data_IF_406896092946
#
_entry.id   IF_406896092946
#
_cell.length_a   1.000
_cell.length_b   1.000
_cell.length_c   1.000
_cell.angle_alpha   90.00
_cell.angle_beta   90.00
_cell.angle_gamma   90.00
#
_symmetry.space_group_name_H-M   'P 1'
#
loop_
_entity.id
_entity.type
_entity.pdbx_description
1 polymer ?
#
# COMPACT_ATOMS: atom_id res chain seq x y z
N UNK A 1 23.38 22.99 -26.25
CA UNK A 1 22.07 23.09 -27.38
C UNK A 1 20.89 22.01 -27.62
N UNK A 2 19.75 22.27 -26.10
CA UNK A 2 18.71 21.78 -26.59
C UNK A 2 18.08 21.57 -27.41
N UNK A 3 17.63 20.47 -29.34
CA UNK A 3 17.13 21.22 -30.06
C UNK A 3 15.68 21.26 -29.59
N UNK A 4 14.73 21.98 -29.99
CA UNK A 4 13.20 21.84 -29.74
C UNK A 4 12.80 20.42 -30.52
N UNK A 5 13.22 19.85 -30.91
CA UNK A 5 12.63 18.04 -31.35
C UNK A 5 13.01 17.23 -29.87
N UNK A 6 14.23 17.97 -29.20
CA UNK A 6 14.44 17.28 -27.68
C UNK A 6 13.51 17.92 -26.28
N UNK A 7 12.16 18.65 -26.59
CA UNK A 7 11.49 19.38 -26.00
C UNK A 7 10.05 18.57 -26.21
N UNK A 8 9.89 18.51 -27.67
CA UNK A 8 8.95 17.65 -27.98
C UNK A 8 8.75 15.94 -27.24
N UNK A 9 9.82 15.52 -27.13
CA UNK A 9 9.75 14.46 -26.27
C UNK A 9 9.34 14.36 -24.70
N UNK A 10 8.85 15.21 -24.13
CA UNK A 10 8.79 15.64 -22.52
C UNK A 10 7.58 15.47 -22.49
N UNK A 11 6.42 16.15 -23.44
CA UNK A 11 4.99 15.71 -23.41
C UNK A 11 4.33 14.80 -22.90
N UNK A 12 3.70 14.49 -21.77
CA UNK A 12 3.01 13.04 -21.25
C UNK A 12 2.36 12.81 -22.08
N UNK A 13 2.37 11.69 -22.55
CA UNK A 13 0.89 10.98 -23.14
C UNK A 13 -0.54 11.03 -22.45
N UNK A 14 -0.14 10.56 -20.91
CA UNK A 14 -1.43 10.04 -20.35
C UNK A 14 -0.90 10.85 -18.92
N UNK A 15 -1.66 11.49 -18.07
CA UNK A 15 -2.05 11.63 -16.95
C UNK A 15 -2.54 10.79 -16.00
N UNK A 16 -2.22 10.05 -15.39
CA UNK A 16 -3.08 8.88 -14.30
C UNK A 16 -3.60 9.49 -12.54
N UNK A 17 -4.30 9.88 -12.27
CA UNK A 17 -4.69 10.20 -11.15
C UNK A 17 -5.66 9.21 -10.03
N UNK A 18 -5.33 9.12 -9.18
CA UNK A 18 -5.77 8.10 -8.25
C UNK A 18 -6.35 9.15 -6.98
N UNK A 19 -7.86 9.10 -6.90
CA UNK A 19 -8.51 9.49 -5.83
C UNK A 19 -8.92 9.10 -4.65
N UNK A 20 -9.13 9.06 -3.28
CA UNK A 20 -10.72 8.71 -3.01
C UNK A 20 -11.59 9.16 -3.12
N UNK A 21 -12.59 8.36 -3.35
CA UNK A 21 -13.93 9.09 -3.52
C UNK A 21 -14.60 8.43 -2.35
N UNK A 22 -14.90 9.84 -0.98
CA UNK A 22 -15.85 9.90 0.13
C UNK A 22 -16.75 9.46 0.02
N UNK A 23 -18.08 9.41 -0.90
CA UNK A 23 -19.29 9.00 -1.21
C UNK A 23 -19.37 7.58 -1.21
N UNK A 24 -18.76 6.98 -1.96
CA UNK A 24 -19.09 5.64 -1.96
C UNK A 24 -17.65 4.82 -1.48
N UNK A 25 -16.43 5.55 -0.67
CA UNK A 25 -15.54 4.79 -0.12
C UNK A 25 -14.67 3.86 -0.95
N UNK A 26 -14.68 4.89 -2.07
CA UNK A 26 -13.39 3.79 -3.23
C UNK A 26 -12.02 4.31 -3.30
N UNK A 27 -11.39 3.56 -3.48
CA UNK A 27 -10.28 4.27 -4.77
C UNK A 27 -10.52 4.36 -6.02
N UNK A 28 -11.07 5.67 -6.63
CA UNK A 28 -11.20 5.77 -8.02
C UNK A 28 -10.10 6.45 -8.87
N UNK A 29 -9.91 5.86 -10.15
CA UNK A 29 -8.78 6.16 -11.03
C UNK A 29 -9.22 7.20 -12.14
N UNK A 30 -9.15 8.09 -12.96
CA UNK A 30 -9.19 9.10 -13.38
C UNK A 30 -7.78 9.36 -14.57
N UNK A 31 -8.38 9.27 -15.56
CA UNK A 31 -7.25 9.33 -17.05
C UNK A 31 -7.54 10.55 -17.29
N UNK A 32 -6.40 11.54 -17.69
CA UNK A 32 -6.35 12.86 -18.63
C UNK A 32 -5.78 12.16 -19.81
N UNK A 33 -6.07 12.70 -20.99
CA UNK A 33 -5.39 12.42 -22.38
C UNK A 33 -4.65 13.78 -22.77
N UNK A 34 -3.39 13.87 -22.78
CA UNK A 34 -2.63 14.86 -23.57
C UNK A 34 -3.49 15.56 -24.76
N UNK A 35 -3.24 14.03 -25.74
CA UNK A 35 -3.36 14.43 -26.72
C UNK A 35 -5.11 14.49 -27.11
N UNK A 36 -5.93 13.57 -26.72
CA UNK A 36 -7.15 13.93 -26.68
C UNK A 36 -7.70 15.49 -25.59
N UNK A 37 -7.68 15.81 -24.91
CA UNK A 37 -7.53 16.95 -23.80
C UNK A 37 -8.94 16.57 -23.23
N UNK A 38 -8.87 15.26 -22.86
CA UNK A 38 -10.07 14.47 -22.39
C UNK A 38 -9.91 14.23 -21.04
N UNK A 39 -10.88 14.31 -20.24
CA UNK A 39 -10.94 13.36 -18.84
C UNK A 39 -11.68 12.07 -19.52
N UNK A 40 -11.13 10.90 -19.06
CA UNK A 40 -12.25 9.67 -18.93
C UNK A 40 -11.89 9.09 -17.18
N UNK A 41 -12.77 8.67 -16.62
CA UNK A 41 -13.06 7.42 -15.56
C UNK A 41 -12.41 6.53 -16.24
N UNK A 42 -11.75 5.96 -15.10
CA UNK A 42 -10.65 4.39 -15.06
C UNK A 42 -12.44 3.34 -14.84
N UNK A 43 -11.96 2.45 -15.44
CA UNK A 43 -13.41 1.75 -15.26
C UNK A 43 -12.98 0.92 -13.87
N UNK A 44 -11.61 1.31 -13.27
CA UNK A 44 -11.11 0.48 -11.87
C UNK A 44 -11.64 1.32 -10.80
N UNK A 45 -12.69 1.00 -9.80
CA UNK A 45 -12.82 1.20 -8.56
C UNK A 45 -13.26 0.17 -7.44
N UNK A 46 -11.78 0.20 -6.51
CA UNK A 46 -11.46 -0.76 -5.73
C UNK A 46 -12.17 -0.10 -4.53
N UNK A 47 -12.96 -0.98 -3.79
CA UNK A 47 -13.49 -1.00 -2.23
C UNK A 47 -12.13 -0.54 -1.32
N UNK A 48 -12.12 0.37 -0.31
CA UNK A 48 -11.56 0.57 0.87
C UNK A 48 -12.19 0.04 1.69
N UNK A 49 -11.37 -0.62 2.80
CA UNK A 49 -11.54 -1.83 3.79
C UNK A 49 -11.26 -1.13 5.11
N UNK A 50 -12.59 -1.25 6.19
CA UNK A 50 -11.90 -0.94 7.50
C UNK A 50 -11.04 -1.72 7.97
N UNK A 51 -10.09 -1.25 9.40
CA UNK A 51 -9.39 -1.97 9.77
C UNK A 51 -10.43 -3.51 10.49
N UNK A 52 -9.80 -4.49 10.95
CA UNK A 52 -10.71 -5.43 11.24
C UNK A 52 -10.60 -5.99 12.67
N UNK A 53 -11.02 -4.62 13.25
CA UNK A 53 -10.72 -4.90 15.13
C UNK A 53 -10.94 -5.94 15.91
N UNK A 54 -12.16 -6.77 15.31
CA UNK A 54 -12.60 -7.98 16.08
C UNK A 54 -11.79 -9.43 15.86
N UNK A 55 -10.90 -9.31 14.46
CA UNK A 55 -9.68 -10.24 13.75
C UNK A 55 -8.74 -10.77 15.32
N UNK A 56 -8.42 -11.91 14.97
CA UNK A 56 -7.27 -12.73 16.02
C UNK A 56 -5.89 -12.22 15.63
N UNK A 57 -6.26 -12.40 14.07
CA UNK A 57 -4.73 -11.49 12.88
C UNK A 57 -4.27 -10.33 12.92
N UNK A 58 -5.90 -9.53 13.03
CA UNK A 58 -5.48 -8.15 13.38
C UNK A 58 -5.03 -7.54 14.67
N UNK A 59 -5.15 -7.90 15.72
CA UNK A 59 -4.24 -7.92 17.01
C UNK A 59 -3.08 -8.16 17.21
N UNK A 60 -2.64 -9.47 16.46
CA UNK A 60 -1.44 -9.66 16.47
C UNK A 60 -0.44 -8.62 15.80
N UNK A 61 -0.63 -7.47 15.06
CA UNK A 61 0.12 -6.41 14.59
C UNK A 61 -0.51 -4.91 14.79
N UNK A 62 0.34 -3.80 15.41
CA UNK A 62 -0.30 -2.79 15.33
C UNK A 62 -1.12 -2.31 14.29
N UNK A 63 -2.88 -1.55 14.41
CA UNK A 63 -3.09 -0.85 13.53
C UNK A 63 -2.57 0.31 12.92
N UNK A 64 -2.46 0.76 11.43
CA UNK A 64 -1.89 1.48 11.13
C UNK A 64 -2.86 2.86 11.27
N UNK A 65 -1.87 3.90 11.14
CA UNK A 65 -3.01 4.88 11.51
C UNK A 65 -3.67 5.91 10.29
N UNK A 66 -2.96 5.16 9.32
CA UNK A 66 -4.03 5.61 8.02
C UNK A 66 -5.28 4.54 7.62
N UNK A 67 -5.94 5.34 6.96
CA UNK A 67 -7.65 4.76 6.90
C UNK A 67 -7.60 4.29 5.70
N UNK A 68 -6.65 4.30 4.98
CA UNK A 68 -6.65 3.69 3.33
C UNK A 68 -6.12 2.33 3.08
N UNK A 69 -6.90 1.80 3.65
CA UNK A 69 -7.07 0.10 3.31
C UNK A 69 -7.29 -0.28 2.55
N UNK A 70 -7.15 -1.03 1.47
CA UNK A 70 -7.37 -1.82 -0.21
C UNK A 70 -6.66 -3.03 0.57
N UNK A 71 -7.46 -4.18 -0.16
CA UNK A 71 -6.74 -5.54 -1.09
C UNK A 71 -6.88 -6.52 0.56
N UNK A 72 -8.27 -6.03 1.28
CA UNK A 72 -7.82 -6.53 3.04
C UNK A 72 -8.42 -7.97 2.72
N UNK A 73 -7.59 -9.24 2.90
CA UNK A 73 -7.79 -10.38 2.97
C UNK A 73 -7.61 -10.59 4.86
N UNK A 74 -8.44 -11.33 5.16
CA UNK A 74 -8.45 -11.57 6.38
C UNK A 74 -9.24 -13.19 6.55
N UNK A 75 -7.91 -14.25 7.00
CA UNK A 75 -8.55 -15.59 7.12
C UNK A 75 -7.90 -16.36 8.22
N UNK A 76 -8.16 -17.17 8.66
CA UNK A 76 -7.12 -18.20 9.65
C UNK A 76 -6.01 -18.42 9.61
N UNK A 77 -5.58 -18.34 7.78
CA UNK A 77 -3.69 -18.40 8.21
C UNK A 77 -3.46 -17.29 7.72
N UNK A 78 -4.15 -16.17 7.31
CA UNK A 78 -3.48 -15.23 6.79
C UNK A 78 -4.14 -13.99 6.99
N UNK A 79 -3.42 -12.60 7.37
CA UNK A 79 -3.99 -11.52 6.81
C UNK A 79 -3.13 -10.39 6.29
N UNK A 80 -3.70 -10.09 4.79
CA UNK A 80 -2.63 -9.28 3.81
C UNK A 80 -3.76 -7.97 4.20
N UNK A 81 -3.38 -7.06 3.42
CA UNK A 81 -3.58 -5.94 2.97
C UNK A 81 -2.66 -4.71 3.14
N UNK A 82 -2.93 -3.42 1.87
CA UNK A 82 -2.76 -2.58 1.64
C UNK A 82 -2.66 -1.13 2.25
N UNK A 83 -2.09 -0.50 2.16
CA UNK A 83 -2.46 0.78 2.79
C UNK A 83 -1.47 1.65 1.77
N UNK A 84 -2.36 2.65 1.17
CA UNK A 84 -2.36 3.54 -0.11
C UNK A 84 -1.63 5.04 0.85
N UNK A 85 -1.16 5.59 0.05
CA UNK A 85 -0.69 7.03 0.64
C UNK A 85 0.59 7.33 1.89
N UNK A 86 1.34 5.78 1.85
CA UNK A 86 2.32 5.88 2.68
C UNK A 86 3.50 6.65 2.16
N UNK A 87 4.31 7.20 3.00
CA UNK A 87 5.27 7.71 2.78
C UNK A 87 6.51 6.74 3.57
N UNK A 88 8.06 7.00 3.10
CA UNK A 88 9.20 5.85 2.92
C UNK A 88 9.50 6.61 5.44
N UNK A 89 9.10 7.34 5.41
CA UNK A 89 9.15 7.67 6.62
C UNK A 89 8.21 6.92 7.62
N UNK A 90 6.59 7.04 7.36
CA UNK A 90 5.68 5.98 7.55
C UNK A 90 5.54 4.90 7.59
N UNK A 91 6.43 4.16 6.76
CA UNK A 91 6.88 2.62 6.53
C UNK A 91 7.97 2.57 7.88
N UNK A 92 8.96 3.62 8.05
CA UNK A 92 10.19 3.51 9.33
C UNK A 92 9.32 3.29 10.15
N UNK A 93 8.17 4.33 10.50
CA UNK A 93 7.64 4.45 11.83
C UNK A 93 6.64 3.12 11.88
N UNK A 94 5.82 2.24 10.92
CA UNK A 94 5.19 1.52 10.87
C UNK A 94 5.58 0.16 11.53
N UNK A 95 7.35 0.04 10.76
CA UNK A 95 8.44 -0.85 11.20
C UNK A 95 8.52 -0.99 12.44
N UNK A 96 9.02 0.20 13.22
CA UNK A 96 8.98 0.73 14.71
C UNK A 96 7.81 0.18 15.38
N UNK A 97 6.79 0.48 15.01
CA UNK A 97 5.33 0.20 15.55
C UNK A 97 5.09 -1.38 16.16
N UNK A 98 6.03 -2.02 15.13
CA UNK A 98 5.62 -3.58 14.59
C UNK A 98 6.67 -3.79 15.85
N UNK A 99 7.56 -3.80 15.77
CA UNK A 99 8.67 -3.69 16.70
C UNK A 99 8.29 -3.80 18.76
N UNK A 100 7.81 -2.46 18.70
CA UNK A 100 7.76 -1.87 19.89
C UNK A 100 6.28 -3.09 19.95
N UNK A 101 5.98 -3.83 19.33
CA UNK A 101 4.09 -4.45 19.56
C UNK A 101 5.08 -6.23 19.62
N UNK A 102 6.39 -5.94 20.18
CA UNK A 102 7.05 -7.11 20.39
C UNK A 102 7.49 -8.26 18.87
N UNK A 103 7.13 -7.88 17.87
CA UNK A 103 8.07 -8.33 16.51
C UNK A 103 9.57 -8.08 16.71
N UNK A 104 10.69 -8.81 15.97
CA UNK A 104 11.72 -9.04 16.71
C UNK A 104 11.69 -8.62 14.35
N UNK A 105 12.54 -7.88 14.18
CA UNK A 105 13.40 -7.56 12.60
C UNK A 105 14.17 -8.41 12.55
N UNK A 106 14.44 -9.82 11.37
CA UNK A 106 14.85 -10.87 11.25
C UNK A 106 15.88 -10.62 9.88
N UNK A 107 15.57 -10.03 8.99
CA UNK A 107 15.95 -8.92 7.76
C UNK A 107 15.52 -7.61 7.42
N UNK A 108 15.98 -6.92 7.43
CA UNK A 108 15.61 -5.16 6.70
C UNK A 108 16.43 -4.75 5.29
N UNK A 109 15.77 -4.33 4.36
CA UNK A 109 15.98 -3.90 3.35
C UNK A 109 15.62 -1.93 3.33
N UNK A 110 16.00 -1.29 2.56
CA UNK A 110 15.59 -0.01 2.03
C UNK A 110 14.01 0.07 2.19
N UNK A 111 13.37 -0.60 0.99
CA UNK A 111 11.80 -0.36 1.47
C UNK A 111 11.15 -1.93 1.65
N UNK A 112 11.93 -3.12 2.47
CA UNK A 112 11.11 -4.44 2.96
C UNK A 112 11.40 -4.43 4.09
N UNK A 113 10.65 -5.34 5.12
CA UNK A 113 11.40 -6.10 6.71
C UNK A 113 10.65 -6.97 6.75
N UNK A 114 11.37 -7.84 6.89
CA UNK A 114 11.30 -9.59 7.32
C UNK A 114 11.39 -9.18 8.57
N UNK A 115 10.12 -9.75 9.39
CA UNK A 115 10.25 -10.42 11.01
C UNK A 115 10.78 -11.90 11.12
N UNK A 116 10.94 -12.55 12.49
CA UNK A 116 11.34 -13.44 12.64
C UNK A 116 9.97 -14.06 13.30
N UNK A 117 9.49 -15.90 12.37
CA UNK A 117 8.09 -15.64 13.21
C UNK A 117 7.91 -15.76 14.76
N UNK A 118 6.93 -15.48 14.56
CA UNK A 118 6.04 -15.09 16.57
C UNK A 118 4.59 -16.06 16.22
N UNK A 119 4.37 -16.89 17.51
CA UNK A 119 3.30 -17.21 17.77
C UNK A 119 2.61 -18.10 16.15
N UNK A 120 3.50 -18.61 15.57
CA UNK A 120 3.45 -19.56 14.24
C UNK A 120 2.94 -18.36 13.05
N UNK A 121 3.52 -17.39 13.32
CA UNK A 121 2.74 -16.39 11.70
C UNK A 121 4.27 -15.66 11.46
N UNK A 122 4.63 -15.64 10.10
CA UNK A 122 5.83 -14.61 9.84
C UNK A 122 4.85 -13.27 9.24
N UNK A 123 5.91 -11.98 9.44
CA UNK A 123 4.99 -11.31 9.23
C UNK A 123 6.42 -10.23 8.00
N UNK A 124 5.47 -9.62 7.02
CA UNK A 124 6.46 -9.24 6.44
C UNK A 124 5.85 -7.58 5.93
N UNK A 125 6.92 -6.88 5.37
CA UNK A 125 6.37 -5.28 4.98
C UNK A 125 7.08 -5.07 3.83
N UNK A 126 6.26 -4.49 2.85
CA UNK A 126 6.96 -3.94 1.38
C UNK A 126 6.30 -3.04 0.63
N UNK A 127 7.58 -1.99 0.91
CA UNK A 127 6.98 -0.73 0.66
C UNK A 127 7.39 0.01 -0.78
N UNK A 128 6.83 0.68 -1.74
CA UNK A 128 6.91 0.94 -2.82
C UNK A 128 6.35 2.45 -2.77
N UNK A 129 7.78 2.93 -3.14
CA UNK A 129 8.11 4.73 -3.52
C UNK A 129 7.18 4.96 -4.94
N UNK A 130 6.97 4.44 -5.57
CA UNK A 130 6.64 4.42 -7.10
C UNK A 130 4.93 4.63 -6.99
N UNK A 131 4.27 3.75 -5.72
CA UNK A 131 2.86 3.81 -5.78
C UNK A 131 2.45 4.37 -4.59
N UNK A 132 3.26 4.88 -3.60
CA UNK A 132 3.17 5.16 -1.97
C UNK A 132 2.59 4.11 -1.47
N UNK A 133 2.57 3.01 -1.35
CA UNK A 133 1.88 1.79 -0.90
C UNK A 133 2.62 1.23 0.28
N UNK A 134 2.07 0.81 0.83
CA UNK A 134 2.85 -0.38 2.24
C UNK A 134 2.29 -1.40 2.11
N UNK A 135 2.59 -2.72 1.19
CA UNK A 135 1.56 -3.86 1.72
C UNK A 135 2.25 -4.95 3.05
N UNK A 136 1.03 -5.64 3.31
CA UNK A 136 1.48 -5.70 5.07
C UNK A 136 1.03 -7.31 4.50
N UNK A 137 2.07 -8.18 4.98
CA UNK A 137 1.43 -10.33 5.10
C UNK A 137 1.69 -10.50 6.30
N UNK A 138 1.10 -10.78 7.08
CA UNK A 138 0.97 -11.86 7.91
C UNK A 138 0.34 -13.03 7.69
N UNK A 139 1.47 -13.97 7.70
CA UNK A 139 1.27 -15.46 7.36
C UNK A 139 1.38 -16.65 8.34
N UNK A 140 0.54 -17.40 7.96
CA UNK A 140 0.79 -18.17 9.23
C UNK A 140 2.05 -19.47 8.22
N UNK A 141 2.81 -19.90 9.33
CA UNK A 141 4.03 -20.25 8.71
C UNK A 141 3.68 -21.99 8.64
N UNK A 142 4.14 -22.42 7.06
CA UNK A 142 3.90 -23.70 6.74
C UNK A 142 4.92 -24.98 7.41
N UNK A 143 3.79 -25.73 7.68
CA UNK A 143 5.02 -27.10 8.72
C UNK A 143 5.07 -27.75 7.91
#
# INVERSE_FOLDING_TARGET
MTSIAQLDLAEPDILTVQYVNTDSNTLDTVYYDFNSKKMNKGGDSAPLSSWPENSPRASMIPQPKSTLISDLLDSEDQLRFDILGFSYEDFQQYTNECVANGWQISTSMDDIAYFVPKDGFSLDLMYSDDSSTLSVYLNKEQQ
#
